data_IF_575811819676
#
_entry.id   IF_575811819676
#
_cell.length_a   1.000
_cell.length_b   1.000
_cell.length_c   1.000
_cell.angle_alpha   90.00
_cell.angle_beta   90.00
_cell.angle_gamma   90.00
#
_symmetry.space_group_name_H-M   'P 1'
#
loop_
_entity.id
_entity.type
_entity.pdbx_description
1 polymer ?
#
# COMPACT_ATOMS: atom_id res chain seq x y z
N UNK A 1 11.14 3.45 -14.02
CA UNK A 1 11.69 3.22 -12.99
C UNK A 1 12.72 4.71 -12.89
N UNK A 2 13.27 4.83 -13.97
CA UNK A 2 13.95 6.24 -13.72
C UNK A 2 13.67 7.16 -13.17
N UNK A 3 12.29 7.43 -13.59
CA UNK A 3 11.40 8.86 -13.44
C UNK A 3 11.18 8.77 -12.13
N UNK A 4 10.68 7.77 -11.72
CA UNK A 4 9.99 7.35 -10.32
C UNK A 4 11.30 7.56 -9.67
N UNK A 5 12.51 7.46 -9.57
CA UNK A 5 13.82 7.83 -8.87
C UNK A 5 14.22 9.09 -8.61
N UNK A 6 14.06 9.18 -9.91
CA UNK A 6 13.83 11.07 -9.85
C UNK A 6 13.42 11.88 -9.14
N UNK A 7 11.98 11.25 -9.17
CA UNK A 7 10.83 12.09 -8.22
C UNK A 7 11.16 11.84 -6.83
N UNK A 8 11.60 10.51 -6.36
CA UNK A 8 12.14 9.77 -4.92
C UNK A 8 13.04 10.92 -4.66
N UNK A 9 14.08 11.33 -5.12
CA UNK A 9 15.09 12.00 -4.87
C UNK A 9 14.43 14.11 -4.24
N UNK A 10 13.84 13.86 -5.65
CA UNK A 10 13.12 15.44 -5.26
C UNK A 10 12.50 15.85 -4.12
N UNK A 11 11.97 14.96 -3.69
CA UNK A 11 11.11 14.92 -2.60
C UNK A 11 11.14 14.36 -1.07
N UNK A 12 13.08 14.37 -1.35
CA UNK A 12 13.84 13.75 -0.16
C UNK A 12 13.47 12.39 0.66
N UNK A 13 12.88 11.60 -0.75
CA UNK A 13 13.22 9.86 -0.14
C UNK A 13 14.26 9.66 -0.42
N UNK A 14 14.23 8.33 0.59
CA UNK A 14 15.70 7.72 0.47
C UNK A 14 16.13 6.63 -0.82
N UNK A 15 16.85 6.53 -1.57
CA UNK A 15 17.34 6.00 -2.78
C UNK A 15 16.11 4.94 -3.12
N UNK A 16 15.69 4.51 -4.06
CA UNK A 16 14.48 3.52 -4.24
C UNK A 16 16.05 2.38 -4.51
N UNK A 17 15.56 1.21 -4.14
CA UNK A 17 16.27 -0.08 -4.38
C UNK A 17 14.53 -0.74 -5.02
N UNK A 18 14.83 -1.65 -6.17
CA UNK A 18 13.58 -1.85 -6.17
C UNK A 18 13.55 -3.61 -5.76
N UNK A 19 12.23 -3.96 -5.39
CA UNK A 19 12.55 -5.57 -5.43
C UNK A 19 12.34 -6.69 -6.34
N UNK A 20 12.78 -7.63 -6.22
CA UNK A 20 13.49 -8.67 -7.38
C UNK A 20 12.46 -9.64 -7.03
N UNK A 21 11.28 -10.16 -7.30
CA UNK A 21 10.89 -9.46 -8.93
C UNK A 21 9.95 -8.50 -8.61
N UNK A 22 10.37 -7.44 -9.95
CA UNK A 22 9.39 -6.65 -9.76
C UNK A 22 8.76 -6.42 -11.40
N UNK A 23 7.20 -5.95 -11.15
CA UNK A 23 6.49 -6.09 -9.75
C UNK A 23 6.08 -7.78 -9.41
N UNK A 24 6.06 -7.29 -8.08
CA UNK A 24 5.53 -9.17 -7.51
C UNK A 24 3.98 -8.84 -6.93
N UNK A 25 4.14 -9.98 -6.75
CA UNK A 25 2.93 -10.60 -6.17
C UNK A 25 2.61 -9.84 -4.95
N UNK A 26 1.41 -8.63 -4.65
CA UNK A 26 0.99 -7.98 -3.23
C UNK A 26 -0.15 -8.66 -2.60
N UNK A 27 -0.87 -9.47 -3.19
CA UNK A 27 -2.04 -10.08 -2.48
C UNK A 27 -1.75 -10.22 -1.14
N UNK A 28 -1.16 -10.94 -0.61
CA UNK A 28 -0.84 -10.69 0.62
C UNK A 28 -0.57 -9.80 1.71
N UNK A 29 0.68 -8.95 1.34
CA UNK A 29 0.41 -7.63 1.79
C UNK A 29 -0.81 -6.59 1.87
N UNK A 30 -1.18 -6.70 0.76
CA UNK A 30 -2.86 -6.20 0.93
C UNK A 30 -3.64 -6.74 1.29
N UNK A 31 -3.47 -8.17 1.70
CA UNK A 31 -4.43 -8.67 3.02
C UNK A 31 -4.30 -8.30 4.14
N UNK A 32 -3.06 -8.16 4.95
CA UNK A 32 -2.47 -7.73 5.63
C UNK A 32 -2.76 -5.88 6.35
N UNK A 33 -2.66 -4.86 4.97
CA UNK A 33 -3.29 -3.78 5.11
C UNK A 33 -4.82 -3.74 5.67
N UNK A 34 -5.44 -4.65 4.68
CA UNK A 34 -7.21 -5.35 5.12
C UNK A 34 -7.59 -5.06 6.68
N UNK A 35 -6.30 -6.12 7.26
CA UNK A 35 -6.35 -6.40 8.54
C UNK A 35 -5.81 -5.66 9.45
N UNK A 36 -4.89 -4.51 9.01
CA UNK A 36 -4.57 -3.72 9.93
C UNK A 36 -5.67 -2.20 10.49
N UNK A 37 -6.29 -2.54 9.28
CA UNK A 37 -7.34 -1.59 9.30
C UNK A 37 -8.35 -1.69 9.94
N UNK A 38 -8.95 -3.15 10.15
CA UNK A 38 -9.76 -3.09 11.79
C UNK A 38 -8.98 -2.67 12.99
N UNK A 39 -7.55 -2.27 13.16
CA UNK A 39 -7.29 -2.09 14.08
C UNK A 39 -6.59 -0.35 14.05
N UNK A 40 -7.36 0.21 12.95
CA UNK A 40 -6.84 1.55 13.04
C UNK A 40 -5.20 1.67 12.67
N UNK A 41 -4.52 0.82 11.89
CA UNK A 41 -3.29 0.73 11.72
C UNK A 41 -2.47 0.67 10.55
N UNK A 42 -3.72 0.99 9.33
CA UNK A 42 -3.88 0.67 8.14
C UNK A 42 -1.84 1.64 7.67
N UNK A 43 -2.62 2.57 8.01
CA UNK A 43 -1.52 3.82 7.60
C UNK A 43 -0.14 3.49 7.85
N UNK A 44 0.33 3.15 9.22
CA UNK A 44 1.90 2.83 9.68
C UNK A 44 2.12 1.77 8.92
N UNK A 45 1.03 0.38 8.94
CA UNK A 45 1.32 -0.67 7.95
C UNK A 45 1.70 -0.24 6.98
N UNK A 46 1.01 0.44 5.72
CA UNK A 46 1.08 1.08 4.58
C UNK A 46 2.86 1.59 4.39
N UNK A 47 3.45 2.13 5.42
CA UNK A 47 4.68 3.28 5.32
C UNK A 47 5.39 2.58 5.75
N UNK A 48 5.15 1.21 6.70
CA UNK A 48 6.28 0.49 7.01
C UNK A 48 6.50 -0.47 5.52
N UNK A 49 5.25 -1.04 4.90
CA UNK A 49 5.73 -2.06 3.94
C UNK A 49 6.19 -1.53 2.93
N UNK A 50 5.78 -0.14 2.39
CA UNK A 50 6.64 0.77 1.27
C UNK A 50 8.13 0.91 1.41
N UNK A 51 8.75 1.08 3.20
CA UNK A 51 10.10 1.26 3.42
C UNK A 51 10.42 -0.34 3.05
N UNK A 52 9.86 -1.50 3.40
CA UNK A 52 10.37 -2.89 3.35
C UNK A 52 10.72 -3.30 2.03
N UNK A 53 9.83 -2.44 1.09
CA UNK A 53 9.68 -2.73 -0.40
C UNK A 53 11.00 -2.03 -1.18
N UNK A 54 10.81 -0.76 -1.34
CA UNK A 54 11.54 0.09 -2.14
C UNK A 54 12.65 0.77 -1.24
N UNK A 55 12.90 0.83 -0.03
CA UNK A 55 14.13 1.21 0.74
C UNK A 55 14.63 -0.21 0.78
N UNK A 56 14.05 -1.05 1.17
CA UNK A 56 14.32 -2.23 2.01
C UNK A 56 15.18 -3.21 0.55
N UNK A 57 14.62 -2.88 -0.76
CA UNK A 57 14.24 -3.75 -2.04
C UNK A 57 13.40 -5.07 -1.79
N UNK A 58 12.84 -5.54 -0.72
CA UNK A 58 12.38 -6.83 0.21
C UNK A 58 10.88 -7.21 -0.61
N UNK A 59 11.21 -8.44 -1.24
CA UNK A 59 9.46 -8.86 -2.04
C UNK A 59 8.81 -9.14 -0.66
N UNK A 60 7.80 -8.26 -1.35
CA UNK A 60 6.36 -8.38 -0.48
C UNK A 60 5.69 -9.43 -0.60
N UNK A 61 5.63 -10.05 -1.65
CA UNK A 61 5.50 -12.05 -2.01
C UNK A 61 6.07 -12.56 -0.62
N UNK A 62 6.90 -12.34 -0.47
CA UNK A 62 7.22 -13.20 0.85
C UNK A 62 6.51 -12.53 1.94
N UNK A 63 6.08 -13.56 2.67
CA UNK A 63 5.03 -13.40 3.77
C UNK A 63 5.86 -12.76 4.96
N UNK A 64 7.66 -13.41 5.14
CA UNK A 64 8.12 -12.73 6.15
C UNK A 64 8.66 -11.07 5.83
N UNK A 65 8.74 -10.75 4.84
CA UNK A 65 8.70 -9.31 5.11
C UNK A 65 7.40 -8.85 4.91
N UNK A 66 6.48 -9.30 4.86
CA UNK A 66 5.13 -8.58 5.20
C UNK A 66 5.44 -8.64 6.93
N UNK A 67 5.28 -9.51 7.38
CA UNK A 67 5.42 -9.93 8.65
C UNK A 67 6.43 -8.79 9.59
N UNK A 68 7.51 -8.48 8.96
CA UNK A 68 8.66 -7.36 9.56
C UNK A 68 7.46 -5.84 9.23
N UNK A 69 6.99 -5.69 8.48
CA UNK A 69 6.08 -4.51 8.36
C UNK A 69 5.25 -4.32 9.46
N UNK A 70 4.57 -5.11 9.31
CA UNK A 70 3.61 -5.76 10.79
C UNK A 70 4.06 -5.46 11.99
N UNK A 71 5.35 -6.29 11.99
CA UNK A 71 6.33 -5.82 13.36
C UNK A 71 6.45 -4.08 13.97
N UNK A 72 7.07 -4.01 12.63
CA UNK A 72 6.61 -2.05 12.56
C UNK A 72 6.47 -1.47 13.18
N UNK A 73 5.10 -1.47 12.73
CA UNK A 73 3.56 -1.10 13.38
C UNK A 73 2.96 -1.82 14.57
N UNK A 74 3.73 -2.62 15.61
CA UNK A 74 3.35 -3.11 16.53
C UNK A 74 2.20 -4.37 16.33
N UNK A 75 1.88 -4.91 14.99
CA UNK A 75 0.91 -5.60 14.57
C UNK A 75 1.73 -7.06 15.10
N UNK A 76 1.22 -8.06 15.86
CA UNK A 76 1.47 -8.91 16.44
C UNK A 76 1.45 -9.98 15.10
N UNK A 77 2.62 -10.62 14.82
CA UNK A 77 2.81 -11.41 13.32
C UNK A 77 2.13 -12.65 13.48
N UNK A 78 1.48 -13.67 14.40
CA UNK A 78 0.43 -14.45 14.43
C UNK A 78 -0.98 -14.21 14.86
N UNK A 79 -1.24 -12.43 14.67
CA UNK A 79 -2.83 -12.08 14.64
C UNK A 79 -2.68 -11.62 13.06
N UNK A 80 -1.84 -11.23 12.22
CA UNK A 80 -1.88 -11.02 10.97
C UNK A 80 -1.77 -11.98 10.19
N UNK A 81 -0.70 -13.66 10.58
CA UNK A 81 -0.99 -14.56 9.51
C UNK A 81 -2.70 -14.99 10.00
N UNK A 82 -3.07 -15.05 10.98
CA UNK A 82 -4.20 -15.62 11.22
C UNK A 82 -5.40 -14.83 9.97
N UNK A 83 -5.12 -13.43 10.80
CA UNK A 83 -5.88 -12.27 10.03
C UNK A 83 -6.01 -12.08 8.18
N UNK A 84 -4.56 -12.45 7.19
CA UNK A 84 -4.81 -12.63 6.46
C UNK A 84 -5.65 -13.75 5.37
N UNK A 85 -6.08 -15.23 6.33
CA UNK A 85 -6.51 -16.21 5.94
C UNK A 85 -7.71 -16.10 6.48
N UNK A 86 -8.74 -14.90 7.21
CA UNK A 86 -9.61 -14.77 7.32
C UNK A 86 -10.79 -14.26 5.88
N UNK A 87 -12.13 -15.14 6.11
CA UNK A 87 -12.59 -14.84 5.18
C UNK A 87 -13.24 -13.40 5.01
N UNK A 88 -13.52 -13.16 6.15
CA UNK A 88 -13.91 -11.21 6.31
C UNK A 88 -12.89 -10.55 5.67
N UNK A 89 -11.58 -10.33 5.93
CA UNK A 89 -10.47 -9.81 5.29
C UNK A 89 -10.44 -9.98 4.26
N UNK A 90 -10.50 -11.23 3.28
CA UNK A 90 -10.64 -11.43 1.77
C UNK A 90 -11.55 -11.00 1.21
N UNK A 91 -13.12 -10.77 1.73
CA UNK A 91 -14.20 -10.35 1.37
C UNK A 91 -13.89 -8.81 2.03
N UNK A 92 -13.21 -7.88 2.45
CA UNK A 92 -13.09 -6.52 2.84
C UNK A 92 -12.67 -5.87 1.76
N UNK A 93 -11.72 -7.23 1.44
CA UNK A 93 -10.42 -6.46 0.15
C UNK A 93 -10.85 -6.06 -0.96
N UNK A 94 -11.98 -7.15 -1.50
CA UNK A 94 -12.27 -7.62 -2.40
C UNK A 94 -13.61 -6.56 -2.69
N UNK A 95 -14.50 -6.24 -1.27
CA UNK A 95 -15.15 -4.91 -1.59
C UNK A 95 -14.54 -3.76 -2.09
N UNK A 96 -13.57 -3.40 -1.07
CA UNK A 96 -12.39 -2.25 -1.56
C UNK A 96 -12.15 -1.84 -2.94
N UNK A 97 -11.71 -3.61 -3.32
CA UNK A 97 -11.34 -2.81 -4.85
C UNK A 97 -11.99 -2.83 -5.50
N UNK A 98 -13.52 -3.64 -5.56
CA UNK A 98 -14.64 -3.30 -6.68
C UNK A 98 -15.17 -1.85 -6.67
N UNK A 99 -15.42 -1.62 -5.21
CA UNK A 99 -15.57 0.08 -4.89
C UNK A 99 -15.12 0.91 -5.71
N UNK A 100 -13.37 1.00 -5.40
CA UNK A 100 -12.98 2.27 -6.02
C UNK A 100 -12.69 1.73 -7.98
N UNK A 101 -13.25 0.19 -8.41
CA UNK A 101 -13.63 0.31 -9.46
C UNK A 101 -14.76 1.23 -10.10
N UNK A 102 -15.49 0.95 -9.35
CA UNK A 102 -17.11 1.72 -9.50
C UNK A 102 -16.95 3.19 -9.19
N UNK A 103 -15.79 3.63 -8.39
CA UNK A 103 -15.67 4.96 -8.36
C UNK A 103 -14.44 5.62 -9.57
N UNK A 104 -14.28 4.72 -10.34
CA UNK A 104 -13.19 4.52 -11.71
C UNK A 104 -11.94 5.26 -11.39
N UNK A 105 -11.29 4.13 -10.64
CA UNK A 105 -10.31 4.05 -10.30
C UNK A 105 -9.59 2.94 -11.60
N UNK A 106 -8.66 3.56 -12.15
CA UNK A 106 -7.78 2.50 -13.25
C UNK A 106 -6.84 2.52 -13.30
N UNK A 107 -5.79 3.14 -12.10
CA UNK A 107 -4.87 2.63 -11.76
C UNK A 107 -4.01 3.07 -10.28
N UNK A 108 -3.14 3.00 -9.87
CA UNK A 108 -2.40 3.45 -8.68
C UNK A 108 -0.85 4.22 -8.75
N UNK A 109 -0.76 5.40 -7.85
CA UNK A 109 -1.71 5.96 -6.51
C UNK A 109 -2.84 6.63 -7.18
N UNK A 110 -4.16 6.60 -6.83
CA UNK A 110 -5.82 7.24 -6.59
C UNK A 110 -5.86 7.99 -6.02
N UNK A 111 -6.32 8.93 -5.97
CA UNK A 111 -7.03 9.73 -4.26
C UNK A 111 -8.56 9.85 -4.98
N UNK A 112 -9.63 9.93 -4.38
CA UNK A 112 -10.81 10.39 -4.43
C UNK A 112 -11.15 10.92 -3.75
N UNK A 113 -11.79 12.03 -3.98
CA UNK A 113 -12.13 13.16 -3.88
C UNK A 113 -13.29 13.66 -3.83
N UNK A 114 -14.63 13.57 -3.17
CA UNK A 114 -15.98 13.35 -3.19
C UNK A 114 -16.39 12.63 -5.04
N UNK A 115 -17.02 13.18 -6.27
CA UNK A 115 -16.61 12.46 -7.10
C UNK A 115 -15.98 12.08 -7.84
N UNK A 116 -14.72 13.02 -7.84
CA UNK A 116 -13.20 12.96 -8.52
C UNK A 116 -12.54 12.08 -8.58
N UNK A 117 -11.56 11.57 -8.93
CA UNK A 117 -10.46 10.70 -9.16
C UNK A 117 -9.33 11.39 -9.89
N UNK A 118 -8.28 11.85 -8.90
CA UNK A 118 -7.02 12.03 -8.97
C UNK A 118 -6.20 10.66 -9.67
N UNK A 119 -5.73 10.46 -11.05
CA UNK A 119 -4.56 9.15 -10.68
C UNK A 119 -3.32 9.70 -11.12
N UNK A 120 -2.24 9.00 -10.40
CA UNK A 120 -1.41 9.61 -10.39
C UNK A 120 -0.18 10.48 -9.52
N UNK A 121 0.75 10.34 -8.93
CA UNK A 121 1.90 10.84 -7.86
C UNK A 121 1.82 12.40 -8.72
N UNK A 122 1.81 12.95 -9.66
CA UNK A 122 1.94 14.11 -10.23
C UNK A 122 0.54 15.15 -10.16
N UNK A 123 -0.27 14.26 -9.06
CA UNK A 123 -1.78 15.13 -9.22
C UNK A 123 -2.24 15.16 -7.90
N UNK A 124 -1.37 14.67 -6.99
CA UNK A 124 -1.41 14.65 -5.39
C UNK A 124 -1.56 16.40 -5.02
N UNK A 125 -0.78 17.24 -5.34
CA UNK A 125 -1.28 18.46 -4.96
C UNK A 125 -2.38 19.23 -5.54
N UNK A 126 -2.52 18.76 -6.64
CA UNK A 126 -4.38 18.87 -7.36
C UNK A 126 -5.83 18.49 -6.21
N UNK A 127 -5.19 16.80 -5.95
CA UNK A 127 -5.95 16.22 -5.18
C UNK A 127 -5.98 17.18 -3.54
N UNK A 128 -5.07 17.94 -3.13
CA UNK A 128 -4.80 18.23 -1.61
C UNK A 128 -5.57 19.53 -1.79
N UNK A 129 -5.73 20.24 -3.01
CA UNK A 129 -6.36 21.77 -3.16
C UNK A 129 -7.73 21.63 -3.19
N UNK A 130 -8.37 20.53 -3.59
CA UNK A 130 -9.83 19.90 -4.06
C UNK A 130 -10.13 19.67 -2.53
N UNK A 131 -8.99 19.28 -1.59
CA UNK A 131 -9.93 18.45 -0.30
C UNK A 131 -10.02 19.89 0.92
N UNK A 132 -9.82 21.38 0.02
CA UNK A 132 -9.73 22.02 1.01
C UNK A 132 -10.99 23.35 0.78
#
# INVERSE_FOLDING_TARGET
MREVERRARERGLPDIRWPDPWPGNTLTAMRAATFAQQTGRTVAFALAAFRQAFAGGRDLSDVDNVLLAAAACELHPRAVLTGIEMRSVKDQLRTATDEAIARGVTGVPSIAVVEQVYWGDDRLEEAAEAIR
#
